data_IF_161646858526
#
_entry.id   IF_161646858526
#
_cell.length_a   1.000
_cell.length_b   1.000
_cell.length_c   1.000
_cell.angle_alpha   90.00
_cell.angle_beta   90.00
_cell.angle_gamma   90.00
#
_symmetry.space_group_name_H-M   'P 1'
#
loop_
_entity.id
_entity.type
_entity.pdbx_description
1 polymer ?
#
# COMPACT_ATOMS: atom_id res chain seq x y z
N UNK A 1 11.75 11.30 -7.16
CA UNK A 1 11.50 12.52 -7.82
C UNK A 1 11.53 11.94 -9.25
N UNK A 2 10.88 12.12 -10.33
CA UNK A 2 11.43 12.10 -11.73
C UNK A 2 11.44 13.55 -11.97
N UNK A 3 11.85 14.38 -12.97
CA UNK A 3 11.45 15.42 -13.79
C UNK A 3 11.77 15.57 -14.97
N UNK A 4 10.73 16.78 -15.70
CA UNK A 4 11.18 16.94 -17.10
C UNK A 4 12.15 17.57 -17.33
N UNK A 5 12.70 17.90 -18.86
CA UNK A 5 14.00 19.21 -19.30
C UNK A 5 13.06 20.17 -18.70
N UNK A 6 12.11 20.83 -18.32
CA UNK A 6 11.67 22.27 -17.60
C UNK A 6 11.40 22.01 -16.00
N UNK A 7 11.65 20.84 -15.37
CA UNK A 7 11.63 20.90 -13.79
C UNK A 7 10.10 20.34 -13.78
N UNK A 8 9.23 20.04 -14.66
CA UNK A 8 8.14 19.57 -14.35
C UNK A 8 8.11 18.20 -13.88
N UNK A 9 7.26 17.42 -12.63
CA UNK A 9 7.65 16.57 -11.63
C UNK A 9 6.64 15.57 -12.67
N UNK A 10 7.38 14.32 -12.93
CA UNK A 10 6.77 13.34 -13.80
C UNK A 10 6.29 12.39 -12.91
N UNK A 11 7.45 12.02 -11.83
CA UNK A 11 6.81 11.04 -11.17
C UNK A 11 6.65 11.62 -9.07
N UNK A 12 6.16 11.48 -8.58
CA UNK A 12 6.39 12.02 -7.45
C UNK A 12 5.88 11.29 -6.13
N UNK A 13 7.04 11.36 -5.10
CA UNK A 13 6.61 10.41 -4.21
C UNK A 13 5.68 11.21 -3.29
N UNK A 14 4.37 10.56 -2.40
CA UNK A 14 3.60 11.33 -1.76
C UNK A 14 2.92 10.12 -0.58
N UNK A 15 3.07 10.30 0.60
CA UNK A 15 2.87 9.30 1.52
C UNK A 15 1.69 8.90 1.41
N UNK A 16 1.44 7.29 1.87
CA UNK A 16 0.04 7.21 1.49
C UNK A 16 -0.29 6.36 2.64
N UNK A 17 -1.29 5.90 3.11
CA UNK A 17 -2.21 5.55 4.32
C UNK A 17 -2.43 4.16 4.00
N UNK A 18 -2.34 3.08 4.25
CA UNK A 18 -3.16 1.61 4.19
C UNK A 18 -3.19 1.13 5.37
N UNK A 19 -4.64 1.18 5.51
CA UNK A 19 -5.61 0.53 6.54
C UNK A 19 -5.39 -1.08 6.21
N UNK A 20 -4.96 -2.00 7.00
CA UNK A 20 -5.21 -3.41 7.06
C UNK A 20 -5.78 -3.99 8.68
N UNK A 21 -5.49 -5.11 8.25
CA UNK A 21 -6.46 -6.20 8.69
C UNK A 21 -5.77 -7.43 9.16
N UNK A 22 -5.28 -7.89 10.52
CA UNK A 22 -4.64 -9.29 10.60
C UNK A 22 -5.79 -10.09 10.85
N UNK A 23 -6.33 -11.20 10.27
CA UNK A 23 -7.37 -12.02 10.14
C UNK A 23 -7.13 -12.69 11.23
N UNK A 24 -6.30 -13.39 11.92
CA UNK A 24 -6.41 -14.11 13.24
C UNK A 24 -6.92 -13.35 14.35
N UNK A 25 -6.73 -11.99 14.49
CA UNK A 25 -6.62 -10.95 15.47
C UNK A 25 -8.04 -10.01 15.64
N UNK A 26 -9.01 -10.38 14.71
CA UNK A 26 -10.15 -9.23 14.17
C UNK A 26 -10.92 -10.04 14.85
N UNK A 27 -12.69 -9.58 15.23
CA UNK A 27 -13.65 -9.72 15.48
C UNK A 27 -14.40 -9.06 15.26
N UNK A 28 -15.46 -9.73 14.92
CA UNK A 28 -17.33 -8.97 13.71
C UNK A 28 -17.07 -7.33 14.46
N UNK A 29 -17.46 -7.46 16.21
CA UNK A 29 -17.36 -5.80 16.25
C UNK A 29 -16.80 -4.63 15.89
N UNK A 30 -15.21 -5.51 15.73
CA UNK A 30 -14.19 -4.68 14.99
C UNK A 30 -14.34 -4.33 13.82
N UNK A 31 -15.03 -5.60 12.98
CA UNK A 31 -15.18 -5.43 11.66
C UNK A 31 -16.41 -4.21 11.43
N UNK A 32 -17.45 -4.47 12.17
CA UNK A 32 -18.16 -3.29 12.11
C UNK A 32 -18.08 -1.78 12.30
N UNK A 33 -17.14 -2.22 13.46
CA UNK A 33 -16.23 -0.52 13.80
C UNK A 33 -15.75 0.11 13.23
N UNK A 34 -14.61 -1.02 12.47
CA UNK A 34 -13.60 -0.26 11.08
C UNK A 34 -14.64 0.01 10.37
N UNK A 35 -16.06 -0.72 9.78
CA UNK A 35 -16.59 -0.33 8.32
C UNK A 35 -17.19 1.26 8.55
N UNK A 36 -17.56 1.43 10.16
CA UNK A 36 -18.21 2.95 10.19
C UNK A 36 -17.06 3.49 10.05
N UNK A 37 -15.67 3.49 10.74
CA UNK A 37 -14.70 4.34 10.73
C UNK A 37 -14.10 4.63 9.28
N UNK A 38 -14.20 3.90 8.28
CA UNK A 38 -13.32 4.11 6.98
C UNK A 38 -14.50 3.80 5.77
N UNK A 39 -15.86 4.28 6.08
CA UNK A 39 -17.06 4.38 5.67
C UNK A 39 -17.42 3.63 4.49
N UNK A 40 -17.48 2.30 4.66
CA UNK A 40 -17.32 0.71 3.96
C UNK A 40 -18.51 0.39 5.01
N UNK A 41 -18.99 -0.82 3.90
CA UNK A 41 -19.90 -2.00 4.75
C UNK A 41 -18.95 -2.90 5.13
N UNK A 42 -19.37 -3.01 6.41
CA UNK A 42 -18.62 -4.46 6.98
C UNK A 42 -18.88 -5.78 6.19
N UNK A 43 -20.10 -6.11 5.84
CA UNK A 43 -20.11 -7.06 4.58
C UNK A 43 -18.77 -7.20 3.56
N UNK A 44 -18.56 -6.41 3.32
CA UNK A 44 -17.47 -6.06 2.03
C UNK A 44 -16.42 -6.62 2.91
N UNK A 45 -16.38 -5.76 3.79
CA UNK A 45 -15.09 -6.33 4.45
C UNK A 45 -14.73 -7.91 5.19
N UNK A 46 -15.80 -8.32 5.72
CA UNK A 46 -15.62 -9.74 6.02
C UNK A 46 -15.43 -10.72 4.37
N UNK A 47 -15.49 -10.00 3.44
CA UNK A 47 -15.92 -11.11 2.66
C UNK A 47 -14.37 -11.00 1.95
N UNK A 48 -13.98 -9.25 1.82
CA UNK A 48 -12.79 -9.16 1.87
C UNK A 48 -11.60 -9.93 2.60
N UNK A 49 -11.65 -10.49 4.14
CA UNK A 49 -10.69 -10.85 4.78
C UNK A 49 -10.92 -12.04 4.68
N UNK A 50 -12.31 -12.97 4.79
CA UNK A 50 -12.78 -14.16 4.46
C UNK A 50 -11.95 -14.60 2.91
N UNK A 51 -11.63 -14.06 1.72
CA UNK A 51 -11.41 -14.62 0.77
C UNK A 51 -9.73 -14.64 0.24
N UNK A 52 -8.89 -13.72 1.53
CA UNK A 52 -7.50 -13.48 1.82
C UNK A 52 -7.13 -14.57 3.34
N UNK A 53 -8.19 -15.67 4.06
CA UNK A 53 -8.04 -16.02 4.99
C UNK A 53 -7.27 -17.38 4.65
N UNK A 54 -6.25 -17.67 3.62
CA UNK A 54 -5.69 -18.39 3.24
C UNK A 54 -4.15 -18.36 3.71
N UNK A 55 -3.91 -17.17 4.54
CA UNK A 55 -2.97 -16.81 5.31
C UNK A 55 -3.10 -15.50 6.78
N UNK A 56 -4.11 -16.30 7.54
CA UNK A 56 -4.43 -15.56 8.66
C UNK A 56 -3.60 -14.91 9.41
N UNK A 57 -2.47 -14.83 9.02
CA UNK A 57 -1.27 -14.27 10.08
C UNK A 57 -1.20 -12.98 9.40
N UNK A 58 -1.52 -12.82 8.10
CA UNK A 58 -0.80 -11.71 7.25
C UNK A 58 -1.73 -10.65 6.83
N UNK A 59 -1.54 -9.09 7.01
CA UNK A 59 -2.19 -8.35 7.29
C UNK A 59 -2.74 -8.23 5.57
N UNK A 60 -4.24 -7.93 5.90
CA UNK A 60 -5.12 -7.97 4.38
C UNK A 60 -5.39 -6.57 4.34
N UNK A 61 -5.34 -5.82 3.64
CA UNK A 61 -5.05 -4.15 3.37
C UNK A 61 -6.50 -4.46 2.91
N UNK A 62 -8.03 -3.41 3.88
CA UNK A 62 -8.87 -2.92 3.51
C UNK A 62 -9.19 -1.89 2.93
N UNK A 63 -8.26 -0.95 2.88
CA UNK A 63 -8.55 0.56 2.62
C UNK A 63 -6.93 0.64 2.25
N UNK A 64 -6.73 0.76 0.91
CA UNK A 64 -5.51 1.36 0.36
C UNK A 64 -5.75 3.09 0.04
N UNK A 65 -4.46 3.74 -0.04
CA UNK A 65 -4.80 5.64 -0.28
C UNK A 65 -5.41 6.18 0.49
N UNK A 66 -5.55 5.63 2.09
CA UNK A 66 -6.86 6.28 2.47
C UNK A 66 -6.55 7.79 3.25
N UNK A 67 -7.57 8.49 2.82
CA UNK A 67 -7.32 9.88 3.30
C UNK A 67 -7.33 9.74 4.73
N UNK A 68 -6.27 11.32 5.04
CA UNK A 68 -5.62 11.11 6.59
C UNK A 68 -6.52 11.68 7.67
N UNK A 69 -7.82 12.17 7.11
CA UNK A 69 -8.97 12.35 7.99
C UNK A 69 -9.94 11.09 7.93
N UNK A 70 -10.13 9.74 7.70
CA UNK A 70 -9.96 8.33 8.05
C UNK A 70 -8.89 7.78 8.85
N UNK A 71 -7.82 8.00 8.55
CA UNK A 71 -6.41 7.41 9.21
C UNK A 71 -6.64 8.37 10.75
N UNK A 72 -7.04 8.83 10.74
CA UNK A 72 -6.51 9.92 12.29
C UNK A 72 -8.40 9.38 12.79
N UNK A 73 -9.34 9.39 12.32
CA UNK A 73 -10.46 8.66 13.00
C UNK A 73 -10.30 7.28 13.28
N UNK A 74 -9.32 6.08 12.85
CA UNK A 74 -8.96 5.08 12.85
C UNK A 74 -8.04 5.07 14.08
N UNK A 75 -6.92 5.54 14.10
CA UNK A 75 -5.87 5.81 14.76
C UNK A 75 -6.41 6.34 16.23
N UNK A 76 -7.29 7.22 16.36
CA UNK A 76 -7.74 7.61 17.50
C UNK A 76 -8.82 6.65 18.50
N UNK A 77 -9.19 5.77 17.00
CA UNK A 77 -10.45 4.13 18.32
C UNK A 77 -9.11 2.63 18.23
N UNK A 78 -7.81 3.18 17.68
CA UNK A 78 -6.84 2.15 17.53
C UNK A 78 -6.94 0.92 18.70
N UNK A 79 -7.38 1.56 19.53
CA UNK A 79 -7.07 0.23 21.12
C UNK A 79 -8.54 -0.31 21.13
N UNK A 80 -9.48 -0.04 20.57
CA UNK A 80 -10.70 -0.61 20.28
C UNK A 80 -10.98 -1.69 18.95
N UNK A 81 -9.84 -1.66 18.39
CA UNK A 81 -9.68 -2.03 16.71
C UNK A 81 -8.31 -3.11 16.73
N UNK A 82 -8.80 -4.45 17.66
CA UNK A 82 -7.39 -5.34 17.51
C UNK A 82 -7.50 -6.09 16.45
N UNK A 83 -6.38 -6.25 15.74
CA UNK A 83 -5.55 -6.63 14.45
C UNK A 83 -6.15 -5.87 13.53
N UNK A 84 -6.20 -4.30 14.07
CA UNK A 84 -6.27 -3.15 12.72
C UNK A 84 -5.06 -2.62 12.50
N UNK A 85 -4.12 -2.78 11.62
CA UNK A 85 -2.72 -1.87 11.75
C UNK A 85 -3.28 -0.59 10.14
N UNK A 86 -2.27 0.78 10.61
CA UNK A 86 -2.41 1.36 9.63
C UNK A 86 -0.23 1.60 9.18
N UNK A 87 -0.47 1.26 8.28
CA UNK A 87 0.76 1.29 7.35
C UNK A 87 1.13 2.29 6.56
N UNK A 88 2.45 3.36 6.63
CA UNK A 88 2.78 4.21 5.93
C UNK A 88 3.72 4.02 5.13
N UNK A 89 2.71 3.80 3.61
CA UNK A 89 3.83 3.63 2.40
C UNK A 89 4.01 4.81 1.68
N UNK A 90 5.11 4.81 1.01
CA UNK A 90 5.44 5.91 -0.11
C UNK A 90 4.04 5.28 -1.50
N UNK A 91 3.46 5.83 -2.11
CA UNK A 91 3.21 5.80 -3.35
C UNK A 91 3.81 6.43 -4.45
N UNK A 92 3.71 6.23 -5.49
CA UNK A 92 4.58 7.03 -6.75
C UNK A 92 3.30 7.26 -7.53
N UNK A 93 3.38 9.05 -7.79
CA UNK A 93 2.02 9.26 -8.07
C UNK A 93 2.31 10.10 -9.39
N UNK A 94 1.72 9.40 -10.48
CA UNK A 94 2.37 10.36 -11.67
C UNK A 94 1.64 11.16 -12.75
N UNK A 95 1.60 12.50 -12.46
CA UNK A 95 0.71 13.66 -12.63
C UNK A 95 0.24 13.67 -13.73
N UNK A 96 1.19 12.87 -14.85
CA UNK A 96 0.53 12.98 -16.42
C UNK A 96 -0.07 12.04 -16.79
N UNK A 97 -0.67 10.88 -16.00
CA UNK A 97 -1.40 9.48 -15.69
C UNK A 97 -0.39 8.81 -17.15
N UNK A 98 -1.72 8.42 -18.06
CA UNK A 98 -1.17 7.14 -18.96
C UNK A 98 -0.08 7.18 -19.57
N UNK A 99 -0.06 8.95 -19.94
CA UNK A 99 0.77 9.15 -21.18
C UNK A 99 2.36 9.11 -20.62
N UNK A 100 3.08 9.21 -19.35
CA UNK A 100 3.65 8.71 -18.64
C UNK A 100 4.63 7.23 -18.41
N UNK A 101 2.94 6.61 -18.40
CA UNK A 101 3.50 5.20 -17.66
C UNK A 101 4.13 4.26 -18.44
N UNK A 102 4.09 4.08 -19.65
CA UNK A 102 4.78 3.19 -20.42
C UNK A 102 5.89 3.31 -20.68
N UNK A 103 6.36 4.93 -20.71
CA UNK A 103 7.95 5.28 -20.96
C UNK A 103 8.79 5.44 -19.52
N UNK A 104 8.16 6.25 -18.89
CA UNK A 104 7.68 6.30 -17.41
C UNK A 104 8.25 4.50 -16.78
N UNK A 105 7.49 4.00 -16.91
CA UNK A 105 7.02 2.57 -16.06
C UNK A 105 6.38 2.63 -14.73
N UNK A 106 6.75 1.51 -14.04
CA UNK A 106 5.82 1.81 -12.72
C UNK A 106 6.66 0.98 -11.60
N UNK A 107 5.94 1.15 -10.17
CA UNK A 107 6.53 0.73 -9.43
C UNK A 107 5.51 -1.00 -8.51
N UNK A 108 6.04 -2.11 -8.01
CA UNK A 108 5.06 -2.77 -7.30
C UNK A 108 5.65 -3.45 -6.44
N UNK A 109 5.53 -4.05 -5.54
CA UNK A 109 5.55 -5.19 -4.66
C UNK A 109 6.52 -5.93 -5.02
N UNK A 110 7.65 -6.14 -4.13
CA UNK A 110 8.75 -7.07 -4.56
C UNK A 110 7.97 -8.97 -4.31
N UNK A 111 8.58 -9.72 -5.62
CA UNK A 111 7.86 -11.26 -5.39
C UNK A 111 9.18 -11.73 -4.57
N UNK A 112 8.44 -13.22 -4.72
CA UNK A 112 9.43 -13.89 -4.02
C UNK A 112 10.58 -14.35 -4.21
N UNK A 113 10.44 -14.37 -6.02
CA UNK A 113 11.71 -15.21 -6.69
C UNK A 113 12.29 -13.22 -7.20
N UNK A 114 12.32 -12.65 -6.92
CA UNK A 114 13.23 -10.95 -6.90
C UNK A 114 13.46 -10.96 -5.51
N UNK A 115 12.76 -11.36 -4.02
CA UNK A 115 13.61 -10.91 -3.08
C UNK A 115 14.46 -11.62 -2.60
N UNK A 116 14.67 -12.88 -3.31
CA UNK A 116 15.95 -13.84 -3.34
C UNK A 116 17.11 -13.41 -3.68
N UNK A 117 17.04 -12.79 -4.58
CA UNK A 117 18.06 -12.22 -5.75
C UNK A 117 18.48 -10.36 -4.78
N UNK A 118 17.19 -9.45 -4.20
CA UNK A 118 17.31 -8.50 -3.80
C UNK A 118 17.55 -8.43 -2.55
N UNK A 119 17.77 -9.64 -1.73
CA UNK A 119 18.17 -9.69 -0.50
C UNK A 119 19.90 -9.03 -0.12
N UNK A 120 20.14 -8.97 -1.27
CA UNK A 120 21.78 -8.94 -1.28
C UNK A 120 21.65 -7.08 -1.87
N UNK A 121 20.53 -6.67 -1.74
CA UNK A 121 20.69 -5.48 -2.22
C UNK A 121 19.95 -4.68 -0.89
N UNK A 122 19.65 -5.69 0.32
CA UNK A 122 18.85 -5.29 1.14
C UNK A 122 17.07 -4.83 1.01
N UNK A 123 16.84 -5.63 0.28
CA UNK A 123 15.26 -5.30 -0.16
C UNK A 123 14.55 -6.10 0.95
N UNK A 124 13.18 -5.42 1.46
CA UNK A 124 12.54 -6.86 2.03
C UNK A 124 11.05 -6.76 1.81
N UNK A 125 10.96 -7.49 2.04
CA UNK A 125 9.13 -8.65 1.84
C UNK A 125 7.96 -7.29 2.08
N UNK A 126 7.40 -6.51 1.16
CA UNK A 126 6.68 -5.48 0.85
C UNK A 126 7.23 -4.32 0.42
N UNK A 127 8.75 -4.32 0.03
CA UNK A 127 9.57 -3.23 -0.27
C UNK A 127 8.77 -2.59 -1.74
N UNK A 128 8.79 -1.68 -2.36
CA UNK A 128 8.60 -1.44 -3.55
C UNK A 128 9.45 -1.05 -4.78
N UNK A 129 9.60 -2.33 -5.82
CA UNK A 129 10.47 -2.13 -6.93
C UNK A 129 10.38 -1.63 -8.19
N UNK A 130 10.75 -0.90 -9.13
CA UNK A 130 10.93 -0.58 -9.92
C UNK A 130 10.86 -1.59 -11.19
N UNK A 131 9.46 -1.96 -11.72
CA UNK A 131 9.27 -2.67 -12.68
C UNK A 131 9.38 -3.08 -14.25
N UNK A 132 9.34 -1.53 -14.58
CA UNK A 132 9.92 -1.45 -15.97
C UNK A 132 10.08 0.27 -16.38
N UNK A 133 10.06 0.08 -17.30
CA UNK A 133 10.19 1.74 -18.04
C UNK A 133 11.94 2.26 -17.11
N UNK A 134 11.77 4.03 -17.06
CA UNK A 134 12.73 4.20 -16.09
C UNK A 134 12.99 4.21 -15.20
N UNK A 135 11.64 3.88 -14.01
CA UNK A 135 11.71 3.30 -12.45
C UNK A 135 12.29 2.05 -12.86
N UNK A 136 12.38 0.97 -13.35
CA UNK A 136 13.25 -0.40 -13.45
C UNK A 136 14.69 -0.05 -13.70
N UNK A 137 15.07 0.88 -15.00
CA UNK A 137 16.60 1.45 -15.17
C UNK A 137 17.08 2.30 -14.11
N UNK A 138 16.41 2.99 -13.79
CA UNK A 138 17.34 4.10 -12.84
C UNK A 138 17.06 3.81 -11.21
N UNK A 139 16.60 2.39 -11.27
CA UNK A 139 16.01 2.01 -9.35
C UNK A 139 17.34 1.88 -8.20
N UNK A 140 18.35 1.95 -8.43
CA UNK A 140 19.70 2.12 -7.55
C UNK A 140 19.75 3.15 -7.53
N UNK A 141 18.87 4.82 -8.58
CA UNK A 141 18.90 6.14 -8.06
C UNK A 141 18.53 6.24 -7.86
N UNK A 142 16.92 5.82 -7.63
CA UNK A 142 15.28 6.22 -6.98
C UNK A 142 15.10 5.67 -6.13
N UNK A 143 15.73 4.96 -5.30
CA UNK A 143 15.14 4.07 -3.71
C UNK A 143 15.54 5.08 -3.17
#
# INVERSE_FOLDING_TARGET
MIFDRNGTPLAENRATYTISVIPIEISEDTIVKLGDLIEQDPADLRDKIRDRSLNRFKPVAVKRDAPFEIVSRVEEHIFELPGVTVDIGPTRLYPLGFLGSHFLGYVAEVNKEQLERLTVKGYLSGDLIGKSGIEKVYEDYLR
#
